data_IF_606260534534
#
_entry.id   IF_606260534534
#
_cell.length_a   1.000
_cell.length_b   1.000
_cell.length_c   1.000
_cell.angle_alpha   90.00
_cell.angle_beta   90.00
_cell.angle_gamma   90.00
#
_symmetry.space_group_name_H-M   'P 1'
#
loop_
_entity.id
_entity.type
_entity.pdbx_description
1 polymer ?
#
# COMPACT_ATOMS: atom_id res chain seq x y z
N UNK A 1 -51.40 1.21 17.48
CA UNK A 1 -50.19 1.78 17.36
C UNK A 1 -49.20 1.60 18.11
N UNK A 2 -48.71 2.20 19.24
CA UNK A 2 -47.80 2.45 19.65
C UNK A 2 -46.85 1.04 19.30
N UNK A 3 -47.44 -0.31 19.59
CA UNK A 3 -46.07 -0.93 19.53
C UNK A 3 -45.26 -1.56 18.15
N UNK A 4 -46.27 -0.89 17.08
CA UNK A 4 -45.90 -0.61 15.38
C UNK A 4 -44.46 0.52 15.56
N UNK A 5 -44.91 1.44 15.88
CA UNK A 5 -43.90 2.54 16.17
C UNK A 5 -43.11 2.34 16.75
N UNK A 6 -42.76 1.42 17.54
CA UNK A 6 -41.50 0.88 18.73
C UNK A 6 -40.73 -0.22 17.69
N UNK A 7 -41.70 -0.84 16.88
CA UNK A 7 -40.87 -2.00 15.95
C UNK A 7 -39.77 -1.33 14.73
N UNK A 8 -41.10 0.13 13.98
CA UNK A 8 -39.83 0.50 13.11
C UNK A 8 -39.13 1.52 13.77
N UNK A 9 -38.65 2.07 15.11
CA UNK A 9 -37.83 2.28 15.94
C UNK A 9 -36.62 1.90 15.97
N UNK A 10 -37.08 0.46 16.44
CA UNK A 10 -36.10 -0.70 16.91
C UNK A 10 -35.44 -0.98 15.33
N UNK A 11 -36.11 -1.44 14.03
CA UNK A 11 -35.38 -1.76 12.94
C UNK A 11 -34.71 -0.17 12.06
N UNK A 12 -35.31 0.74 12.42
CA UNK A 12 -33.94 2.05 12.06
C UNK A 12 -32.98 2.19 12.98
N UNK A 13 -32.92 1.85 14.08
CA UNK A 13 -31.65 1.57 15.07
C UNK A 13 -30.49 1.11 14.65
N UNK A 14 -31.42 -0.17 14.57
CA UNK A 14 -30.58 -1.80 14.10
C UNK A 14 -29.83 -1.43 12.26
N UNK A 15 -30.69 -1.07 11.83
CA UNK A 15 -30.17 -0.50 10.13
C UNK A 15 -29.21 0.27 10.57
N UNK A 16 -29.34 1.12 11.08
CA UNK A 16 -28.27 2.73 11.24
C UNK A 16 -26.84 1.78 11.67
N UNK A 17 -27.12 0.75 13.08
CA UNK A 17 -25.66 0.51 13.28
C UNK A 17 -25.04 -0.44 12.48
N UNK A 18 -26.10 -1.27 11.55
CA UNK A 18 -25.40 -2.27 10.33
C UNK A 18 -24.48 -1.35 9.77
N UNK A 19 -25.04 -0.20 9.22
CA UNK A 19 -24.31 0.68 8.22
C UNK A 19 -23.43 1.51 8.34
N UNK A 20 -23.54 1.91 10.14
CA UNK A 20 -21.98 2.69 10.69
C UNK A 20 -21.08 1.44 10.45
N UNK A 21 -20.93 0.00 10.89
CA UNK A 21 -20.62 -1.41 11.27
C UNK A 21 -19.80 -1.76 9.52
N UNK A 22 -20.70 -1.55 8.69
CA UNK A 22 -20.63 -1.77 7.37
C UNK A 22 -19.02 -0.72 6.78
N UNK A 23 -19.87 0.64 7.35
CA UNK A 23 -18.63 1.15 6.79
C UNK A 23 -17.73 1.67 7.02
N UNK A 24 -17.49 1.52 8.41
CA UNK A 24 -15.99 0.93 9.25
C UNK A 24 -15.36 -0.23 8.67
N UNK A 25 -15.95 -1.17 8.60
CA UNK A 25 -15.54 -2.31 7.86
C UNK A 25 -14.74 -1.99 6.21
N UNK A 26 -15.60 -1.55 5.49
CA UNK A 26 -14.55 -1.03 4.31
C UNK A 26 -13.94 0.06 4.18
N UNK A 27 -13.29 0.79 5.16
CA UNK A 27 -12.41 1.63 5.62
C UNK A 27 -11.23 0.76 6.30
N UNK A 28 -11.69 -0.14 6.93
CA UNK A 28 -10.50 -1.24 7.41
C UNK A 28 -9.80 -1.62 6.58
N UNK A 29 -10.71 -1.91 5.22
CA UNK A 29 -9.93 -2.78 3.89
C UNK A 29 -9.63 -1.90 3.38
N UNK A 30 -9.92 -1.21 3.20
CA UNK A 30 -9.00 0.22 2.41
C UNK A 30 -7.24 0.56 2.80
N UNK A 31 -7.30 0.44 4.10
CA UNK A 31 -6.16 0.97 4.89
C UNK A 31 -5.29 -0.44 4.44
N UNK A 32 -6.06 -1.89 4.94
CA UNK A 32 -5.40 -2.97 4.78
C UNK A 32 -4.67 -3.11 3.60
N UNK A 33 -5.48 -2.85 2.10
CA UNK A 33 -5.11 -2.63 0.97
C UNK A 33 -4.27 -1.57 0.35
N UNK A 34 -4.18 -0.58 1.07
CA UNK A 34 -3.02 0.48 0.76
C UNK A 34 -1.91 -0.25 1.62
N UNK A 35 -1.98 -0.25 2.85
CA UNK A 35 -0.68 -1.27 3.25
C UNK A 35 0.20 -2.63 2.84
N UNK A 36 -0.85 -3.36 1.63
CA UNK A 36 -0.57 -4.42 1.28
C UNK A 36 0.67 -3.93 0.32
N UNK A 37 -0.14 -2.65 -0.53
CA UNK A 37 1.37 -2.39 -1.68
C UNK A 37 2.24 -1.71 -0.91
N UNK A 38 2.91 -2.78 -0.92
CA UNK A 38 4.62 -2.82 -0.61
C UNK A 38 5.37 -1.58 -1.83
N UNK A 39 5.49 -0.77 -1.10
CA UNK A 39 6.76 0.42 -1.88
C UNK A 39 7.89 -0.48 -2.43
N UNK A 40 7.91 0.48 -4.18
CA UNK A 40 9.20 -0.06 -4.48
C UNK A 40 10.12 -0.32 -3.83
N UNK A 41 10.81 -1.52 -3.36
CA UNK A 41 12.45 -1.22 -2.48
C UNK A 41 13.42 -0.63 -3.85
N UNK A 42 13.67 0.00 -3.83
CA UNK A 42 14.95 0.47 -4.70
C UNK A 42 15.75 0.15 -3.96
N UNK A 43 16.62 -1.08 -4.74
CA UNK A 43 17.86 -1.54 -4.57
C UNK A 43 18.88 -1.14 -4.80
N UNK A 44 19.31 0.33 -3.75
CA UNK A 44 20.42 1.23 -4.10
C UNK A 44 21.63 0.39 -3.77
N UNK A 45 22.04 0.01 -5.56
CA UNK A 45 23.63 -0.41 -5.44
C UNK A 45 24.56 0.32 -4.94
N UNK A 46 24.77 -0.36 -3.71
CA UNK A 46 25.77 0.56 -2.63
C UNK A 46 27.21 -0.13 -3.16
N UNK A 47 27.83 1.17 -3.61
CA UNK A 47 29.24 1.40 -4.54
C UNK A 47 30.05 0.37 -2.88
N UNK A 48 30.62 -0.58 -3.77
CA UNK A 48 31.75 -1.78 -2.48
C UNK A 48 32.27 -0.83 -1.92
N UNK A 49 32.78 0.58 -2.51
CA UNK A 49 33.82 1.15 -1.48
C UNK A 49 33.39 1.55 -0.56
N UNK A 50 32.14 2.26 -0.08
CA UNK A 50 31.75 2.67 0.91
C UNK A 50 30.87 1.02 2.56
N UNK A 51 32.03 1.37 3.32
CA UNK A 51 31.23 0.29 4.12
C UNK A 51 30.76 1.35 5.43
N UNK A 52 30.36 2.33 5.70
CA UNK A 52 29.21 3.05 6.31
C UNK A 52 28.37 2.75 6.56
N UNK A 53 27.61 2.26 7.89
CA UNK A 53 26.21 1.73 7.93
C UNK A 53 25.10 2.21 7.53
N UNK A 54 25.13 3.48 7.40
CA UNK A 54 24.13 4.43 7.27
C UNK A 54 23.88 4.85 5.83
N UNK A 55 23.02 4.59 4.99
CA UNK A 55 22.72 4.80 3.62
C UNK A 55 21.45 6.37 3.47
N UNK A 56 22.18 7.21 3.14
CA UNK A 56 21.32 8.71 2.83
C UNK A 56 20.71 9.09 1.79
N UNK A 57 19.41 8.89 1.56
CA UNK A 57 18.48 9.07 0.40
C UNK A 57 18.52 10.28 -0.04
N UNK A 58 19.58 11.00 -1.16
CA UNK A 58 19.25 12.38 -1.59
C UNK A 58 18.48 12.21 -2.91
N UNK A 59 17.91 13.10 -3.35
CA UNK A 59 16.84 12.70 -4.49
C UNK A 59 17.91 13.08 -5.62
N UNK A 60 19.16 12.95 -6.15
CA UNK A 60 20.38 12.71 -6.58
C UNK A 60 20.32 10.76 -6.76
N UNK A 61 20.32 10.49 -5.57
CA UNK A 61 20.55 8.84 -5.46
C UNK A 61 19.37 7.82 -5.36
N UNK A 62 18.00 9.17 -5.38
CA UNK A 62 16.60 8.16 -5.79
C UNK A 62 16.75 8.04 -7.32
N UNK A 63 17.33 8.94 -8.70
CA UNK A 63 17.29 8.94 -9.65
C UNK A 63 18.27 8.01 -10.18
N UNK A 64 19.68 8.11 -9.55
CA UNK A 64 20.73 6.87 -9.49
C UNK A 64 20.15 5.50 -9.72
N UNK A 65 19.48 4.83 -8.45
CA UNK A 65 19.31 3.62 -8.39
C UNK A 65 17.40 3.29 -9.26
N UNK A 66 16.71 4.17 -9.85
CA UNK A 66 15.80 4.12 -10.51
C UNK A 66 16.58 4.17 -12.34
N UNK A 67 17.29 4.53 -12.43
CA UNK A 67 18.46 4.45 -13.66
C UNK A 67 18.79 2.78 -13.60
N UNK A 68 19.91 2.39 -12.33
CA UNK A 68 20.36 1.12 -12.12
C UNK A 68 19.16 0.37 -12.44
N UNK A 69 18.11 0.52 -11.56
CA UNK A 69 17.04 -1.31 -11.64
C UNK A 69 16.44 -0.85 -13.02
N UNK A 70 16.61 0.08 -14.02
CA UNK A 70 15.83 0.05 -15.64
C UNK A 70 17.21 -1.25 -16.38
N UNK A 71 18.40 -0.14 -15.95
CA UNK A 71 18.98 -1.11 -17.09
C UNK A 71 19.22 -2.70 -16.64
N UNK A 72 19.28 -3.42 -15.35
CA UNK A 72 19.27 -4.39 -15.17
C UNK A 72 18.05 -5.50 -15.53
N UNK A 73 16.98 -4.33 -15.50
CA UNK A 73 15.94 -5.41 -16.22
C UNK A 73 16.05 -5.13 -18.21
N UNK A 74 16.96 -4.36 -18.47
CA UNK A 74 16.86 -4.56 -19.67
C UNK A 74 18.13 -5.65 -20.36
N UNK A 75 19.40 -5.91 -18.87
CA UNK A 75 19.98 -7.14 -19.31
C UNK A 75 19.33 -8.18 -18.82
N UNK A 76 18.14 -8.29 -18.24
CA UNK A 76 17.87 -9.57 -17.53
C UNK A 76 16.88 -10.15 -18.85
N UNK A 77 16.01 -9.00 -19.76
CA UNK A 77 15.61 -9.46 -20.82
C UNK A 77 15.86 -9.66 -22.44
N UNK A 78 17.11 -9.32 -22.32
CA UNK A 78 18.25 -9.88 -23.10
C UNK A 78 18.95 -11.19 -22.69
N UNK A 79 19.12 -11.22 -21.62
CA UNK A 79 19.84 -12.89 -21.18
C UNK A 79 18.74 -13.43 -21.52
N UNK A 80 16.95 -13.88 -21.31
CA UNK A 80 16.05 -14.67 -21.62
C UNK A 80 15.75 -14.47 -23.09
N UNK A 81 16.03 -13.69 -23.48
CA UNK A 81 16.13 -13.23 -25.38
C UNK A 81 17.01 -14.75 -25.73
N UNK A 82 18.33 -14.81 -25.38
CA UNK A 82 19.68 -15.49 -26.01
C UNK A 82 19.75 -17.22 -25.65
#
# INVERSE_FOLDING_TARGET
AHKVAQSVHHLQVSNELVRGENNRLQEALKIKKKHKKKGRVLDLQQREEYHGGAVLWSPRKLRESEFCERVKQQEEEQEKLQ
#
